data_IF_486391258227
#
_entry.id   IF_486391258227
#
_cell.length_a   1.000
_cell.length_b   1.000
_cell.length_c   1.000
_cell.angle_alpha   90.00
_cell.angle_beta   90.00
_cell.angle_gamma   90.00
#
_symmetry.space_group_name_H-M   'P 1'
#
loop_
_entity.id
_entity.type
_entity.pdbx_description
1 polymer ?
#
# COMPACT_ATOMS: atom_id res chain seq x y z
N UNK A 1 7.36 -28.14 2.86
CA UNK A 1 6.84 -26.73 3.74
C UNK A 1 7.54 -25.54 2.44
N UNK A 2 8.91 -25.44 2.70
CA UNK A 2 9.77 -24.68 1.89
C UNK A 2 9.30 -24.10 1.06
N UNK A 3 9.10 -24.93 -0.35
CA UNK A 3 8.38 -24.50 -1.18
C UNK A 3 7.08 -23.87 -1.38
N UNK A 4 6.05 -24.33 -0.01
CA UNK A 4 4.52 -23.66 -0.52
C UNK A 4 4.75 -22.37 0.27
N UNK A 5 5.95 -21.88 0.79
CA UNK A 5 6.10 -20.62 1.67
C UNK A 5 6.54 -19.36 0.27
N UNK A 6 7.60 -20.04 -0.20
CA UNK A 6 8.04 -19.42 -1.77
C UNK A 6 6.57 -19.12 -2.82
N UNK A 7 6.08 -19.71 -2.75
CA UNK A 7 4.65 -20.06 -3.82
C UNK A 7 3.90 -19.20 -3.67
N UNK A 8 3.86 -19.05 -1.79
CA UNK A 8 2.68 -17.57 -1.47
C UNK A 8 3.13 -16.62 -1.69
N UNK A 9 4.58 -16.67 -1.65
CA UNK A 9 4.95 -15.65 -1.67
C UNK A 9 5.10 -14.98 -3.54
N UNK A 10 5.50 -15.64 -4.25
CA UNK A 10 4.94 -15.30 -5.60
C UNK A 10 3.95 -15.23 -5.61
N UNK A 11 2.83 -15.73 -5.20
CA UNK A 11 1.24 -15.47 -5.56
C UNK A 11 0.72 -14.15 -5.34
N UNK A 12 1.28 -13.40 -3.57
CA UNK A 12 1.16 -12.36 -2.84
C UNK A 12 1.47 -11.56 -3.91
N UNK A 13 2.53 -11.58 -4.68
CA UNK A 13 3.39 -10.56 -5.31
C UNK A 13 2.36 -10.80 -6.64
N UNK A 14 1.75 -11.80 -7.19
CA UNK A 14 1.39 -11.69 -8.40
C UNK A 14 -0.09 -11.14 -8.07
N UNK A 15 -0.76 -11.29 -7.07
CA UNK A 15 -2.28 -10.52 -6.15
C UNK A 15 -1.84 -9.12 -6.37
N UNK A 16 -0.63 -8.92 -6.34
CA UNK A 16 -0.61 -6.74 -5.96
C UNK A 16 -0.45 -6.84 -7.17
N UNK A 17 -0.30 -7.15 -8.61
CA UNK A 17 -0.53 -6.47 -9.91
C UNK A 17 -1.84 -6.86 -10.27
N UNK A 18 -2.49 -6.18 -9.77
CA UNK A 18 -3.58 -5.26 -11.14
C UNK A 18 -2.88 -4.87 -11.82
N UNK A 19 -3.89 -5.44 -13.25
CA UNK A 19 -3.50 -5.01 -14.60
C UNK A 19 -3.94 -3.57 -14.66
N UNK A 20 -3.87 -2.52 -14.29
CA UNK A 20 -3.78 -1.06 -14.65
C UNK A 20 -3.18 -0.75 -16.02
N UNK A 21 -3.83 -0.61 -16.96
CA UNK A 21 -3.10 0.05 -18.07
C UNK A 21 -2.30 0.94 -18.44
N UNK A 22 -1.14 1.41 -18.75
CA UNK A 22 -0.09 1.75 -18.41
C UNK A 22 -0.52 3.17 -19.71
N UNK A 23 -0.46 3.98 -19.20
CA UNK A 23 -0.33 5.63 -19.93
C UNK A 23 0.83 5.41 -21.12
N UNK A 24 0.06 5.85 -22.29
CA UNK A 24 1.34 5.78 -23.22
C UNK A 24 2.97 6.52 -23.47
N UNK A 25 3.42 6.72 -22.14
CA UNK A 25 4.47 7.29 -21.72
C UNK A 25 5.07 6.44 -20.55
N UNK A 26 4.77 5.57 -20.36
CA UNK A 26 5.38 4.95 -18.95
C UNK A 26 6.74 4.00 -19.53
N UNK A 27 7.65 3.99 -19.63
CA UNK A 27 8.70 3.63 -19.78
C UNK A 27 8.41 1.73 -19.04
N UNK A 28 9.40 0.85 -19.98
CA UNK A 28 9.13 -0.71 -20.07
C UNK A 28 9.79 -0.60 -18.24
N UNK A 29 10.61 0.01 -18.03
CA UNK A 29 11.83 -0.25 -16.81
C UNK A 29 10.62 0.66 -15.88
N UNK A 30 10.11 1.43 -15.73
CA UNK A 30 9.26 1.92 -15.05
C UNK A 30 8.45 1.37 -13.83
N UNK A 31 8.25 0.22 -15.14
CA UNK A 31 7.21 -0.62 -14.76
C UNK A 31 7.32 -2.36 -14.12
N UNK A 32 9.06 -2.24 -14.59
CA UNK A 32 9.40 -3.42 -14.04
C UNK A 32 10.00 -3.10 -12.18
N UNK A 33 10.87 -1.83 -12.62
CA UNK A 33 11.00 -1.30 -11.30
C UNK A 33 9.72 -1.16 -9.81
N UNK A 34 8.75 -0.87 -10.46
CA UNK A 34 7.10 -0.76 -9.62
C UNK A 34 6.95 -2.49 -9.42
N UNK A 35 7.01 -3.34 -10.40
CA UNK A 35 6.30 -4.78 -9.84
C UNK A 35 8.12 -5.43 -9.18
N UNK A 36 8.65 -4.92 -9.42
CA UNK A 36 10.07 -5.72 -8.50
C UNK A 36 10.82 -5.26 -7.48
N UNK A 37 10.58 -4.11 -7.14
CA UNK A 37 11.28 -3.53 -6.00
C UNK A 37 9.98 -2.29 -5.40
N UNK A 38 8.88 -1.81 -6.01
CA UNK A 38 8.50 -0.43 -5.45
C UNK A 38 7.03 -1.52 -4.76
N UNK A 39 6.84 -1.95 -5.49
CA UNK A 39 5.44 -3.23 -5.10
C UNK A 39 5.89 -4.31 -3.37
N UNK A 40 6.87 -5.07 -3.37
CA UNK A 40 7.79 -5.53 -2.47
C UNK A 40 7.45 -4.80 -1.49
N UNK A 41 8.48 -3.42 -1.85
CA UNK A 41 8.36 -2.47 -0.32
C UNK A 41 6.92 -1.71 -0.22
N UNK A 42 6.16 -1.24 -0.80
CA UNK A 42 4.61 -1.45 -0.37
C UNK A 42 4.01 -2.40 -0.03
N UNK A 43 4.36 -3.67 0.07
CA UNK A 43 3.65 -4.98 0.72
C UNK A 43 4.11 -5.04 1.95
N UNK A 44 5.43 -4.66 2.29
CA UNK A 44 6.41 -5.01 3.74
C UNK A 44 5.78 -3.59 4.44
N UNK A 45 5.41 -2.68 3.77
CA UNK A 45 5.26 -0.96 4.53
C UNK A 45 3.41 -1.15 5.04
N UNK A 46 2.70 -2.12 4.24
CA UNK A 46 1.67 -2.59 4.76
C UNK A 46 0.99 -3.07 5.52
N UNK A 47 2.07 -4.21 5.53
CA UNK A 47 1.99 -5.14 6.77
C UNK A 47 2.78 -4.67 7.61
N UNK A 48 3.51 -4.53 7.33
CA UNK A 48 4.10 -3.63 9.16
C UNK A 48 3.15 -2.48 9.62
N UNK A 49 3.04 -1.63 8.54
CA UNK A 49 2.12 -0.30 9.28
C UNK A 49 0.93 -1.53 9.67
N UNK A 50 0.27 -2.32 9.31
CA UNK A 50 -1.02 -2.74 9.96
C UNK A 50 -0.80 -3.00 11.33
N UNK A 51 0.64 -4.45 11.13
CA UNK A 51 0.93 -4.75 12.72
C UNK A 51 1.14 -3.81 13.94
N UNK A 52 2.09 -2.47 13.74
CA UNK A 52 2.18 -1.68 14.19
C UNK A 52 0.59 -0.94 14.17
N UNK A 53 -0.22 -0.30 13.71
CA UNK A 53 -1.48 0.04 13.93
C UNK A 53 -2.20 -1.34 14.97
N UNK A 54 -2.40 -2.20 14.50
CA UNK A 54 -3.00 -3.23 15.49
C UNK A 54 -2.27 -3.24 17.44
N UNK A 55 -1.14 -3.04 17.16
CA UNK A 55 -0.03 -2.91 18.33
C UNK A 55 -0.24 -1.88 19.33
N UNK A 56 -0.82 -0.53 18.40
CA UNK A 56 -0.87 1.02 19.66
C UNK A 56 -2.35 1.39 19.41
N UNK A 57 -3.29 0.22 19.03
CA UNK A 57 -4.64 0.76 19.06
C UNK A 57 -5.33 0.81 20.08
N UNK A 58 -5.10 -0.17 20.97
CA UNK A 58 -5.74 0.61 22.30
C UNK A 58 -5.49 1.61 22.89
N UNK A 59 -4.04 2.19 22.51
CA UNK A 59 -3.66 3.62 22.83
C UNK A 59 -4.22 4.57 21.96
N UNK A 60 -4.36 4.15 21.12
CA UNK A 60 -5.48 5.13 19.98
C UNK A 60 -6.97 5.66 20.57
N UNK A 61 -7.16 4.34 20.90
CA UNK A 61 -8.52 3.73 21.19
C UNK A 61 -8.59 5.12 22.29
N UNK A 62 -7.78 5.40 23.53
CA UNK A 62 -7.82 6.12 24.54
C UNK A 62 -7.21 7.85 23.84
N UNK A 63 -6.59 7.96 23.11
CA UNK A 63 -6.29 9.39 22.78
C UNK A 63 -7.57 9.80 21.58
N UNK A 64 -8.17 9.16 21.24
CA UNK A 64 -10.04 9.36 20.47
C UNK A 64 -10.07 9.66 21.61
N UNK A 65 -10.55 9.56 22.80
CA UNK A 65 -11.64 10.80 23.46
C UNK A 65 -11.27 11.90 23.65
N UNK A 66 -10.12 12.46 23.32
CA UNK A 66 -9.60 13.96 23.37
C UNK A 66 -10.64 14.12 22.21
N UNK A 67 -10.73 15.58 22.19
CA UNK A 67 -11.07 16.56 20.86
C UNK A 67 -9.58 16.68 20.45
N UNK A 68 -9.44 16.07 19.08
CA UNK A 68 -10.58 16.29 17.78
C UNK A 68 -11.14 14.88 17.75
N UNK A 69 -11.13 14.05 18.71
CA UNK A 69 -11.11 12.49 18.16
C UNK A 69 -11.22 11.67 17.00
N UNK A 70 -9.80 12.58 16.27
CA UNK A 70 -9.47 11.81 14.96
C UNK A 70 -8.54 10.99 15.26
N UNK A 71 -7.65 11.00 16.16
CA UNK A 71 -6.38 10.21 16.46
C UNK A 71 -6.70 8.81 15.99
N UNK A 72 -7.46 7.94 15.76
CA UNK A 72 -7.48 6.51 15.77
C UNK A 72 -7.57 6.58 14.09
N UNK A 73 -8.88 7.93 13.70
CA UNK A 73 -8.92 7.80 11.80
C UNK A 73 -7.37 8.09 10.82
N UNK A 74 -6.99 8.99 11.87
CA UNK A 74 -5.53 9.77 10.72
C UNK A 74 -4.61 8.51 11.31
N UNK A 75 -4.47 7.72 12.28
CA UNK A 75 -3.63 6.18 12.34
C UNK A 75 -4.01 5.52 11.41
N UNK A 76 -5.17 5.13 11.21
CA UNK A 76 -5.19 4.24 10.69
C UNK A 76 -5.20 4.61 8.96
N UNK A 77 -5.57 6.20 8.71
CA UNK A 77 -4.98 6.56 7.28
C UNK A 77 -4.04 6.44 7.08
N UNK A 78 -3.04 6.78 8.02
CA UNK A 78 -1.45 7.12 7.98
C UNK A 78 -0.71 5.56 7.67
N UNK A 79 -1.06 4.83 8.62
CA UNK A 79 -0.13 3.20 8.93
C UNK A 79 -0.69 2.29 7.96
N UNK A 80 -1.49 2.46 7.91
CA UNK A 80 -2.72 1.06 6.47
C UNK A 80 -3.02 1.73 5.40
N UNK A 81 -4.25 2.75 5.71
CA UNK A 81 -4.42 3.20 4.24
C UNK A 81 -3.54 3.27 3.06
N UNK A 82 -2.57 4.23 3.76
CA UNK A 82 -1.43 4.86 2.48
C UNK A 82 -0.94 4.16 2.20
N UNK A 83 -0.30 3.17 2.62
CA UNK A 83 0.82 2.20 2.10
C UNK A 83 0.08 1.25 1.28
N UNK A 84 -1.54 0.81 2.07
CA UNK A 84 -2.65 -0.45 0.76
C UNK A 84 -2.43 0.57 0.03
N UNK A 85 -2.97 1.72 -0.14
CA UNK A 85 -3.07 2.48 -1.70
C UNK A 85 -2.18 3.24 -2.47
N UNK A 86 -0.60 2.86 -1.90
CA UNK A 86 0.07 3.12 -2.59
C UNK A 86 0.86 1.92 -3.11
N UNK A 87 0.58 0.56 -2.40
CA UNK A 87 0.62 -1.04 -3.24
C UNK A 87 -0.36 -1.38 -4.05
N UNK A 88 -1.47 -1.42 -3.80
CA UNK A 88 -2.59 -2.26 -4.14
C UNK A 88 -2.81 -0.96 -5.12
N UNK A 89 -3.48 -0.05 -4.92
CA UNK A 89 -4.83 0.75 -6.27
C UNK A 89 -3.83 2.17 -6.98
N UNK A 90 -2.61 1.68 -6.82
CA UNK A 90 -1.62 2.79 -7.18
C UNK A 90 -1.88 1.52 -8.84
N UNK A 91 -1.88 2.97 -10.07
CA UNK A 91 -1.79 2.27 -11.35
C UNK A 91 0.26 1.68 -11.45
N UNK A 92 -0.02 0.60 -12.65
CA UNK A 92 1.13 0.33 -12.83
C UNK A 92 2.33 1.67 -13.37
N UNK A 93 3.20 1.83 -13.01
CA UNK A 93 4.07 2.88 -13.49
C UNK A 93 4.21 4.33 -12.95
N UNK A 94 2.82 4.76 -12.42
CA UNK A 94 2.44 5.75 -11.89
C UNK A 94 3.07 5.82 -10.58
N UNK A 95 3.84 7.14 -9.82
CA UNK A 95 4.84 7.32 -8.62
C UNK A 95 3.88 8.45 -8.12
N UNK A 96 2.86 9.22 -8.82
CA UNK A 96 2.76 10.08 -7.72
C UNK A 96 1.03 10.66 -7.99
N UNK A 97 0.09 10.58 -6.83
CA UNK A 97 -1.12 11.11 -7.32
C UNK A 97 -1.44 11.97 -7.92
N UNK A 98 -2.59 11.65 -8.49
CA UNK A 98 -3.05 13.34 -9.12
C UNK A 98 -3.06 14.57 -8.53
N UNK A 99 -3.20 15.72 -9.25
CA UNK A 99 -3.61 16.98 -8.62
C UNK A 99 -4.42 17.15 -7.54
N UNK A 100 -5.60 16.17 -7.37
CA UNK A 100 -5.97 15.46 -6.25
C UNK A 100 -6.19 14.86 -5.13
N UNK A 101 -4.78 14.21 -5.43
CA UNK A 101 -4.51 13.35 -3.82
C UNK A 101 -4.43 11.86 -4.35
N UNK A 102 -5.39 11.86 -5.46
CA UNK A 102 -5.93 10.70 -5.79
C UNK A 102 -5.12 9.46 -6.91
N UNK A 103 -4.86 8.54 -6.92
CA UNK A 103 -4.49 7.44 -7.87
C UNK A 103 -5.79 7.42 -8.71
N UNK A 104 -5.59 7.80 -9.91
CA UNK A 104 -7.09 8.09 -10.50
C UNK A 104 -6.63 6.50 -11.56
N UNK A 105 -7.52 5.59 -11.19
CA UNK A 105 -8.26 4.54 -12.11
C UNK A 105 -9.14 4.93 -13.56
N UNK A 106 -8.51 5.17 -14.57
CA UNK A 106 -9.27 5.34 -15.64
C UNK A 106 -9.82 4.09 -16.33
#
# INVERSE_FOLDING_TARGET
MKYKLKLIFVFLILLSSQLAKSDERVSLATIYADVLIYRPIGFALTVTGTALFVAVSPMLAIANIAPPHDAFDDSLEMLVMTPFNFTFDRPLGVMRPDGNGVYQRR
#
